data_IF_315396068875
#
_entry.id   IF_315396068875
#
_cell.length_a   1.000
_cell.length_b   1.000
_cell.length_c   1.000
_cell.angle_alpha   90.00
_cell.angle_beta   90.00
_cell.angle_gamma   90.00
#
_symmetry.space_group_name_H-M   'P 1'
#
loop_
_entity.id
_entity.type
_entity.pdbx_description
1 polymer ?
#
# COMPACT_ATOMS: atom_id res chain seq x y z
N UNK A 1 -29.73 3.91 50.63
CA UNK A 1 -30.40 4.51 50.37
C UNK A 1 -30.60 6.12 50.01
N UNK A 2 -29.98 6.32 49.03
CA UNK A 2 -29.86 8.22 48.47
C UNK A 2 -28.73 7.73 47.39
N UNK A 3 -29.34 8.62 46.16
CA UNK A 3 -29.10 8.73 44.89
C UNK A 3 -27.92 9.03 44.46
N UNK A 4 -27.32 8.18 43.57
CA UNK A 4 -26.54 8.64 42.39
C UNK A 4 -27.26 9.45 41.50
N UNK A 5 -27.43 10.58 41.55
CA UNK A 5 -27.29 11.55 40.16
C UNK A 5 -27.02 10.77 38.95
N UNK A 6 -27.28 10.14 38.40
CA UNK A 6 -27.18 9.52 36.63
C UNK A 6 -26.99 11.06 36.23
N UNK A 7 -25.97 11.92 35.50
CA UNK A 7 -25.73 12.61 34.71
C UNK A 7 -26.04 12.58 33.54
N UNK A 8 -27.02 12.02 33.25
CA UNK A 8 -27.58 11.96 31.56
C UNK A 8 -27.68 13.42 31.12
N UNK A 9 -26.08 13.57 30.42
CA UNK A 9 -25.71 14.22 29.36
C UNK A 9 -27.07 14.31 28.68
N UNK A 10 -28.00 14.88 28.69
CA UNK A 10 -29.51 15.17 27.50
C UNK A 10 -27.99 15.77 26.41
N UNK A 11 -27.98 14.90 25.43
CA UNK A 11 -27.49 15.35 23.96
C UNK A 11 -28.39 16.36 23.50
N UNK A 12 -28.08 17.82 23.74
CA UNK A 12 -28.78 18.75 22.31
C UNK A 12 -28.08 18.12 21.40
N UNK A 13 -29.03 17.85 20.61
CA UNK A 13 -29.22 17.28 18.92
C UNK A 13 -28.30 18.66 18.23
N UNK A 14 -26.63 18.69 18.34
CA UNK A 14 -26.15 19.49 17.52
C UNK A 14 -26.42 20.20 16.12
N UNK A 15 -26.90 20.83 15.93
CA UNK A 15 -27.48 21.22 14.01
C UNK A 15 -25.92 20.82 13.25
N UNK A 16 -26.01 20.46 12.40
CA UNK A 16 -24.73 20.45 11.40
C UNK A 16 -24.46 21.23 10.60
N UNK A 17 -23.99 22.41 10.43
CA UNK A 17 -23.81 23.76 9.90
C UNK A 17 -22.53 24.08 8.68
N UNK A 18 -21.37 22.83 9.20
CA UNK A 18 -20.12 23.00 7.89
C UNK A 18 -19.77 21.53 8.22
N UNK A 19 -18.84 21.13 7.15
CA UNK A 19 -18.01 19.98 7.31
C UNK A 19 -17.12 19.33 8.38
N UNK A 20 -16.54 20.30 9.09
CA UNK A 20 -16.31 19.80 10.43
C UNK A 20 -17.20 19.14 11.67
N UNK A 21 -18.44 20.03 11.53
CA UNK A 21 -19.25 19.06 12.37
C UNK A 21 -20.11 17.97 11.89
N UNK A 22 -19.92 17.55 10.61
CA UNK A 22 -20.18 16.52 9.85
C UNK A 22 -19.27 15.45 10.36
N UNK A 23 -17.99 15.70 10.21
CA UNK A 23 -17.01 14.49 10.87
C UNK A 23 -16.91 14.70 12.40
N UNK A 24 -17.44 15.18 13.12
CA UNK A 24 -17.18 14.97 14.76
C UNK A 24 -18.55 14.51 14.52
N UNK A 25 -19.71 14.80 14.61
CA UNK A 25 -20.78 13.76 14.25
C UNK A 25 -20.51 12.32 14.06
N UNK A 26 -19.86 11.82 12.72
CA UNK A 26 -19.81 11.10 12.79
C UNK A 26 -18.58 9.98 13.37
N UNK A 27 -17.52 10.73 14.01
CA UNK A 27 -16.76 10.40 14.60
C UNK A 27 -17.37 10.03 16.09
N UNK A 28 -18.26 10.63 16.61
CA UNK A 28 -18.97 10.76 17.69
C UNK A 28 -19.38 9.59 17.76
N UNK A 29 -20.58 9.14 16.39
CA UNK A 29 -21.47 8.00 16.36
C UNK A 29 -20.68 6.59 16.30
N UNK A 30 -19.58 6.66 15.62
CA UNK A 30 -18.06 5.64 15.42
C UNK A 30 -17.81 4.96 16.65
N UNK A 31 -17.27 5.76 17.39
CA UNK A 31 -17.12 5.52 18.91
C UNK A 31 -18.09 5.04 19.84
N UNK A 32 -19.22 5.37 19.51
CA UNK A 32 -20.39 4.73 20.43
C UNK A 32 -20.73 3.28 19.36
N UNK A 33 -19.82 2.80 18.66
CA UNK A 33 -20.34 1.86 17.74
C UNK A 33 -21.60 1.68 17.74
N UNK A 34 -22.19 3.03 16.44
CA UNK A 34 -23.18 2.81 15.36
C UNK A 34 -23.03 2.53 14.33
N UNK A 35 -24.38 1.86 13.77
CA UNK A 35 -23.56 1.54 12.46
C UNK A 35 -23.87 2.78 11.58
N UNK A 36 -23.13 2.76 10.46
CA UNK A 36 -22.74 4.09 9.48
C UNK A 36 -24.45 4.11 8.69
N UNK A 37 -24.94 3.76 8.38
CA UNK A 37 -26.10 3.81 7.70
C UNK A 37 -27.01 4.46 9.29
N UNK A 38 -27.04 3.95 10.09
CA UNK A 38 -27.78 5.17 11.33
C UNK A 38 -27.49 6.00 11.32
N UNK A 39 -25.79 6.33 11.83
CA UNK A 39 -25.23 7.77 11.80
C UNK A 39 -25.14 8.56 10.58
N UNK A 40 -25.37 7.99 9.36
CA UNK A 40 -25.38 8.91 7.88
C UNK A 40 -27.08 9.25 7.90
N UNK A 41 -28.08 8.64 8.48
CA UNK A 41 -29.24 8.98 8.42
C UNK A 41 -29.75 10.57 9.66
N UNK A 42 -29.01 10.35 10.77
CA UNK A 42 -29.23 11.18 11.43
C UNK A 42 -28.46 12.09 11.30
N UNK A 43 -27.16 12.02 10.73
CA UNK A 43 -26.13 13.14 10.28
C UNK A 43 -26.91 13.84 9.52
N UNK A 44 -27.44 13.70 8.32
CA UNK A 44 -28.22 14.05 7.17
C UNK A 44 -29.35 14.73 7.68
N UNK A 45 -30.27 14.26 8.32
CA UNK A 45 -31.26 15.34 8.96
C UNK A 45 -30.93 16.06 10.15
N UNK A 46 -29.71 16.72 10.23
CA UNK A 46 -29.24 17.68 10.73
C UNK A 46 -28.80 18.58 10.06
N UNK A 47 -28.61 18.16 9.15
CA UNK A 47 -27.29 19.20 7.95
C UNK A 47 -27.58 20.42 7.84
N UNK A 48 -26.96 21.24 7.55
CA UNK A 48 -27.92 22.14 6.79
C UNK A 48 -27.33 22.54 5.05
N UNK A 49 -28.66 22.94 4.38
CA UNK A 49 -28.59 22.68 2.82
C UNK A 49 -27.69 22.82 2.46
N UNK A 50 -26.53 23.79 2.56
CA UNK A 50 -24.84 24.14 1.92
C UNK A 50 -24.36 23.19 1.80
N UNK A 51 -24.51 21.75 2.71
CA UNK A 51 -23.86 20.83 3.02
C UNK A 51 -24.20 19.95 1.68
N UNK A 52 -23.36 18.83 1.20
CA UNK A 52 -24.19 17.84 0.03
C UNK A 52 -23.71 16.42 0.38
N UNK A 53 -24.20 15.41 -0.32
CA UNK A 53 -24.47 13.93 -0.53
C UNK A 53 -23.14 13.93 -1.02
N UNK A 54 -21.92 14.64 -1.50
CA UNK A 54 -20.41 14.18 -1.14
C UNK A 54 -19.51 14.49 -0.15
N UNK A 55 -20.27 15.72 0.87
CA UNK A 55 -19.84 15.37 1.92
C UNK A 55 -19.44 14.25 2.77
N UNK A 56 -21.41 13.60 2.60
CA UNK A 56 -21.12 12.57 3.78
C UNK A 56 -20.69 11.30 2.88
N UNK A 57 -20.40 11.20 1.80
CA UNK A 57 -19.34 10.20 0.81
C UNK A 57 -17.90 10.45 1.57
N UNK A 58 -17.50 11.52 1.32
CA UNK A 58 -15.92 12.20 2.02
C UNK A 58 -15.80 11.29 3.45
N UNK A 59 -16.95 11.66 4.36
CA UNK A 59 -16.81 11.84 5.52
C UNK A 59 -16.69 10.08 5.94
N UNK A 60 -17.67 9.62 5.04
CA UNK A 60 -18.54 7.96 5.94
C UNK A 60 -17.14 6.79 5.21
N UNK A 61 -16.25 7.61 4.06
CA UNK A 61 -15.32 6.59 3.45
C UNK A 61 -14.32 6.55 4.08
N UNK A 62 -13.84 7.74 5.12
CA UNK A 62 -12.88 7.28 5.98
C UNK A 62 -13.04 7.05 7.00
N UNK A 63 -14.43 7.45 8.42
CA UNK A 63 -14.88 7.56 9.41
C UNK A 63 -15.24 5.93 9.51
N UNK A 64 -15.73 5.19 8.89
CA UNK A 64 -16.12 4.07 8.79
C UNK A 64 -15.22 3.18 7.92
N UNK A 65 -14.01 3.62 6.86
CA UNK A 65 -13.11 3.37 6.32
C UNK A 65 -13.19 1.58 6.15
N UNK A 66 -13.09 1.03 7.31
CA UNK A 66 -13.36 -0.82 7.87
C UNK A 66 -14.92 -1.61 7.43
N UNK A 67 -15.58 -0.80 7.32
CA UNK A 67 -17.05 -1.21 6.72
C UNK A 67 -16.78 -1.23 4.81
N UNK A 68 -16.03 -0.46 4.52
CA UNK A 68 -16.04 -0.26 3.13
C UNK A 68 -14.78 -1.11 2.87
N UNK A 69 -13.83 -1.49 3.99
CA UNK A 69 -12.78 -2.52 3.04
C UNK A 69 -13.28 -3.71 3.40
N UNK A 70 -13.63 -3.88 1.88
CA UNK A 70 -14.37 -5.44 1.87
C UNK A 70 -13.12 -6.05 -0.28
N UNK A 71 -14.02 -6.71 -0.59
CA UNK A 71 -13.78 -8.10 -1.53
C UNK A 71 -12.36 -6.93 -2.09
N UNK A 72 -13.27 -5.60 -2.79
CA UNK A 72 -12.44 -5.18 -3.70
C UNK A 72 -11.67 -3.37 -3.11
N UNK A 73 -11.96 -3.60 -1.64
CA UNK A 73 -10.99 -2.86 -0.98
C UNK A 73 -11.83 -1.47 -1.27
N UNK A 74 -11.98 -0.65 -0.54
CA UNK A 74 -12.56 0.61 -0.80
C UNK A 74 -13.60 0.73 -1.77
N UNK A 75 -14.73 -0.35 -0.98
CA UNK A 75 -15.67 -0.39 -2.08
C UNK A 75 -17.19 0.76 -1.92
N UNK A 76 -16.77 1.20 -3.18
CA UNK A 76 -17.71 2.33 -3.57
C UNK A 76 -19.28 2.03 -3.97
N UNK A 77 -19.63 0.43 -4.08
CA UNK A 77 -20.68 0.44 -4.44
C UNK A 77 -21.42 0.13 -2.87
N UNK A 78 -20.91 -0.30 -2.23
CA UNK A 78 -21.27 -0.98 -0.62
C UNK A 78 -21.66 0.77 -0.07
N UNK A 79 -20.77 1.93 -0.36
CA UNK A 79 -20.57 2.95 0.72
C UNK A 79 -22.20 3.88 -0.32
N UNK A 80 -22.64 3.93 -1.63
CA UNK A 80 -23.75 3.71 -2.42
C UNK A 80 -24.85 3.03 -2.05
N UNK A 81 -25.38 1.99 -1.60
CA UNK A 81 -25.77 1.11 -0.86
C UNK A 81 -26.52 1.89 0.25
N UNK A 82 -25.41 2.03 1.32
CA UNK A 82 -25.48 2.55 2.40
C UNK A 82 -26.17 4.16 2.93
N UNK A 83 -25.63 4.33 1.45
CA UNK A 83 -26.63 6.12 1.12
C UNK A 83 -27.79 6.27 0.47
N UNK A 84 -28.10 5.25 -0.11
CA UNK A 84 -29.60 4.78 -0.73
C UNK A 84 -30.17 4.54 0.39
N UNK A 85 -29.70 3.47 1.34
CA UNK A 85 -30.39 2.82 2.50
C UNK A 85 -31.03 3.79 3.35
N UNK A 86 -30.10 5.10 3.50
CA UNK A 86 -30.16 5.70 4.67
C UNK A 86 -30.60 6.92 4.75
N UNK A 87 -30.75 7.73 3.44
CA UNK A 87 -31.44 8.78 3.18
C UNK A 87 -32.30 8.49 1.97
N UNK A 88 -32.15 8.09 1.41
CA UNK A 88 -33.16 7.30 0.02
C UNK A 88 -32.67 8.35 -1.11
N UNK A 89 -31.14 8.82 -0.87
CA UNK A 89 -30.71 9.34 -2.62
C UNK A 89 -30.98 8.34 -3.49
N UNK A 90 -30.45 8.78 -4.92
CA UNK A 90 -30.70 8.30 -6.19
C UNK A 90 -29.67 7.47 -6.12
N UNK A 91 -29.82 6.38 -6.44
CA UNK A 91 -28.77 5.65 -6.89
C UNK A 91 -27.50 5.64 -7.35
N UNK A 92 -27.89 6.49 -8.87
CA UNK A 92 -27.06 6.83 -9.78
C UNK A 92 -25.95 7.81 -9.00
N UNK A 93 -26.54 8.92 -8.24
CA UNK A 93 -25.64 10.01 -8.13
C UNK A 93 -25.04 9.43 -6.82
N UNK A 94 -25.50 8.44 -5.64
CA UNK A 94 -24.77 8.00 -4.79
C UNK A 94 -23.49 7.22 -5.40
N UNK A 95 -23.61 6.64 -5.97
CA UNK A 95 -22.27 5.83 -7.05
C UNK A 95 -21.60 6.70 -7.36
N UNK A 96 -22.08 8.03 -7.78
CA UNK A 96 -20.87 8.65 -8.63
C UNK A 96 -20.48 9.55 -7.33
N UNK A 97 -20.92 9.74 -6.17
CA UNK A 97 -20.29 10.29 -4.86
C UNK A 97 -19.87 9.23 -4.10
N UNK A 98 -20.07 7.80 -4.00
CA UNK A 98 -19.26 7.31 -3.53
C UNK A 98 -17.75 7.01 -4.28
N UNK A 99 -17.77 6.55 -5.38
CA UNK A 99 -16.73 6.46 -6.16
C UNK A 99 -15.60 7.34 -6.07
N UNK A 100 -16.19 8.77 -6.25
CA UNK A 100 -15.37 9.71 -5.95
C UNK A 100 -14.61 9.83 -5.01
N UNK A 101 -15.22 9.21 -3.87
CA UNK A 101 -14.60 9.30 -2.32
C UNK A 101 -13.56 8.46 -2.14
N UNK A 102 -14.11 6.99 -2.19
CA UNK A 102 -13.11 6.00 -2.48
C UNK A 102 -11.60 6.08 -3.51
N UNK A 103 -11.75 6.98 -4.54
CA UNK A 103 -10.72 7.70 -5.14
C UNK A 103 -9.44 8.62 -4.40
N UNK A 104 -10.01 8.55 -3.20
CA UNK A 104 -9.38 9.58 -2.34
C UNK A 104 -8.71 8.83 -0.67
N UNK A 105 -7.60 8.89 -0.17
CA UNK A 105 -7.10 8.38 1.07
C UNK A 105 -7.71 8.97 2.01
N UNK A 106 -8.46 8.92 3.25
CA UNK A 106 -8.49 10.17 4.22
C UNK A 106 -8.06 9.51 5.43
N UNK A 107 -6.93 8.96 5.58
CA UNK A 107 -6.82 7.94 6.76
C UNK A 107 -5.09 8.95 6.85
N UNK A 108 -4.08 8.44 7.66
CA UNK A 108 -2.86 8.57 7.93
C UNK A 108 -2.37 8.00 6.62
N UNK A 109 -1.33 8.87 5.82
CA UNK A 109 -0.91 8.73 4.86
C UNK A 109 0.49 8.23 4.87
N UNK A 110 1.13 7.30 4.05
CA UNK A 110 2.62 6.73 3.79
C UNK A 110 2.68 7.23 2.41
N UNK A 111 3.37 8.03 2.32
CA UNK A 111 3.78 8.81 0.82
C UNK A 111 4.89 7.72 -0.02
N UNK A 112 4.05 7.53 -1.13
CA UNK A 112 5.47 6.82 -1.57
C UNK A 112 5.95 7.36 -3.10
N UNK A 113 5.72 8.84 -3.21
CA UNK A 113 7.09 10.10 -4.10
C UNK A 113 6.22 11.08 -2.82
N UNK A 114 7.31 12.58 -3.53
CA UNK A 114 7.10 13.80 -2.85
C UNK A 114 5.96 14.52 -2.73
N UNK A 115 5.41 14.46 -3.91
CA UNK A 115 3.98 14.76 -4.80
C UNK A 115 2.76 13.95 -4.60
N UNK A 116 3.17 12.55 -3.92
CA UNK A 116 1.63 11.82 -3.23
C UNK A 116 0.92 12.31 -2.37
N UNK A 117 -0.26 12.50 -2.50
CA UNK A 117 -1.57 13.16 -2.08
C UNK A 117 -2.60 12.26 -1.60
N UNK A 118 -2.14 10.86 -1.87
CA UNK A 118 -3.09 9.84 -1.03
C UNK A 118 -4.16 9.27 -2.32
N UNK A 119 -4.13 9.80 -3.26
CA UNK A 119 -4.71 8.92 -4.52
C UNK A 119 -4.92 7.72 -4.33
N UNK A 120 -5.80 6.99 -4.37
CA UNK A 120 -6.00 5.31 -4.94
C UNK A 120 -6.95 4.89 -5.79
N UNK A 121 -6.71 4.12 -6.83
CA UNK A 121 -6.35 2.72 -6.27
C UNK A 121 -4.65 3.67 -6.76
N UNK A 122 -3.49 3.28 -6.14
CA UNK A 122 -2.11 3.45 -6.54
C UNK A 122 -1.85 2.95 -7.68
N UNK A 123 -0.60 3.58 -8.48
CA UNK A 123 0.35 3.07 -9.39
C UNK A 123 1.48 1.99 -8.35
N UNK A 124 1.67 0.38 -8.21
CA UNK A 124 2.48 -0.21 -7.62
C UNK A 124 4.09 0.65 -7.89
N UNK A 125 4.39 0.18 -6.52
CA UNK A 125 5.75 1.76 -6.63
C UNK A 125 6.34 0.75 -5.22
N UNK A 126 7.30 -0.20 -5.56
CA UNK A 126 8.35 -0.40 -4.25
C UNK A 126 9.02 0.31 -3.89
N UNK A 127 9.23 1.51 -3.84
CA UNK A 127 10.54 3.09 -3.59
C UNK A 127 9.67 3.95 -2.71
N UNK A 128 8.84 3.39 -1.60
CA UNK A 128 8.32 4.18 -0.87
C UNK A 128 9.26 5.55 -0.09
N UNK A 129 9.41 7.07 -0.01
CA UNK A 129 9.83 7.62 0.39
C UNK A 129 9.57 7.59 1.88
N UNK A 130 8.50 7.73 2.66
CA UNK A 130 8.22 8.24 3.76
C UNK A 130 8.96 6.34 4.83
N UNK A 131 9.65 5.47 4.16
CA UNK A 131 10.10 4.24 4.72
C UNK A 131 11.52 4.76 4.69
N UNK A 132 11.55 4.69 6.08
CA UNK A 132 13.83 5.57 6.26
C UNK A 132 14.49 4.46 7.33
N UNK A 133 15.32 3.75 6.18
CA UNK A 133 16.63 2.89 6.89
C UNK A 133 17.90 3.52 7.02
N UNK A 134 17.70 4.18 7.90
CA UNK A 134 19.27 4.53 8.28
C UNK A 134 20.54 3.51 9.41
N UNK A 135 21.21 3.99 9.31
CA UNK A 135 22.91 3.13 9.64
C UNK A 135 22.06 3.10 10.89
N UNK A 136 23.65 2.95 12.09
CA UNK A 136 23.75 2.80 13.56
C UNK A 136 23.31 3.68 14.12
N UNK A 137 23.07 4.78 13.40
CA UNK A 137 22.92 6.40 14.25
C UNK A 137 21.23 6.72 14.69
N UNK A 138 21.02 6.56 15.58
CA UNK A 138 19.32 6.81 15.35
C UNK A 138 19.29 8.22 15.50
N UNK A 139 18.09 9.01 14.49
CA UNK A 139 17.21 9.71 14.24
C UNK A 139 16.13 10.37 15.26
N UNK A 140 16.12 11.50 15.77
CA UNK A 140 14.98 12.11 16.35
C UNK A 140 14.10 12.18 15.59
N UNK A 141 13.32 12.75 15.82
CA UNK A 141 11.27 13.10 15.66
C UNK A 141 11.56 14.16 14.82
N UNK A 142 12.52 14.91 15.12
CA UNK A 142 12.57 16.86 14.53
C UNK A 142 13.00 16.53 13.57
N UNK A 143 14.21 16.02 13.24
CA UNK A 143 15.00 15.64 12.36
C UNK A 143 14.09 15.09 11.34
N UNK A 144 13.61 14.13 11.58
CA UNK A 144 12.76 13.16 10.17
C UNK A 144 11.56 13.85 9.57
N UNK A 145 10.88 14.92 10.65
CA UNK A 145 10.16 15.55 10.42
C UNK A 145 10.28 17.07 9.42
N UNK A 146 10.98 17.60 10.01
CA UNK A 146 11.97 18.88 9.42
C UNK A 146 12.10 18.69 8.23
N UNK A 147 12.92 17.64 7.42
CA UNK A 147 13.44 17.27 6.49
C UNK A 147 12.82 16.12 5.77
N UNK A 148 11.63 16.28 5.94
CA UNK A 148 10.50 15.65 4.99
C UNK A 148 10.56 15.21 3.59
N UNK A 149 11.16 16.17 3.09
CA UNK A 149 11.28 15.53 1.76
C UNK A 149 12.83 14.67 1.34
N UNK A 150 13.49 14.21 2.46
CA UNK A 150 14.49 14.85 1.68
C UNK A 150 15.25 12.99 1.47
N UNK A 151 15.91 12.61 0.90
CA UNK A 151 16.28 11.24 0.62
C UNK A 151 17.46 10.69 1.15
N UNK A 152 18.05 11.69 1.92
CA UNK A 152 19.88 11.45 2.89
C UNK A 152 19.98 10.74 3.39
N UNK A 153 18.48 9.96 4.32
CA UNK A 153 18.85 8.74 5.56
C UNK A 153 18.52 7.39 4.65
N UNK A 154 18.81 7.08 3.76
CA UNK A 154 18.38 5.87 3.21
C UNK A 154 19.80 5.08 2.89
N UNK A 155 20.69 4.92 3.89
CA UNK A 155 22.00 4.11 3.80
C UNK A 155 21.26 2.72 4.83
N UNK A 156 21.71 1.81 4.40
CA UNK A 156 21.44 0.48 4.59
C UNK A 156 22.99 -0.31 5.09
N UNK A 157 23.16 -0.81 6.01
CA UNK A 157 24.44 -1.73 6.44
C UNK A 157 24.43 -2.65 6.97
N UNK A 158 25.16 -3.70 6.70
CA UNK A 158 25.22 -4.83 7.44
C UNK A 158 24.77 -4.71 8.89
N UNK A 159 24.36 -5.64 9.93
CA UNK A 159 24.29 -5.69 10.96
C UNK A 159 22.80 -4.25 10.90
N UNK A 160 23.21 -3.75 12.21
CA UNK A 160 22.24 -2.95 12.65
C UNK A 160 22.05 -1.54 12.01
N UNK A 161 20.70 -1.60 11.90
CA UNK A 161 20.12 -0.57 10.68
C UNK A 161 18.79 0.03 11.95
N UNK A 162 18.42 0.93 11.79
CA UNK A 162 17.48 1.87 12.52
C UNK A 162 16.31 2.49 11.36
N UNK A 163 15.00 1.94 11.38
CA UNK A 163 13.61 1.79 10.50
C UNK A 163 12.98 3.22 11.24
N UNK A 164 12.57 4.26 10.28
CA UNK A 164 11.22 4.80 10.56
C UNK A 164 10.34 4.67 9.41
N UNK A 165 9.33 4.97 10.13
CA UNK A 165 8.12 5.28 9.22
C UNK A 165 7.43 6.76 9.20
N UNK A 166 7.83 7.59 8.02
CA UNK A 166 6.56 8.96 8.00
C UNK A 166 5.70 8.84 7.75
N UNK A 167 4.80 9.80 8.02
CA UNK A 167 3.41 9.43 8.08
C UNK A 167 2.49 10.81 8.15
N UNK A 168 1.76 11.14 7.83
CA UNK A 168 0.83 12.42 7.87
C UNK A 168 -0.92 12.31 7.68
N UNK A 169 -1.42 13.11 8.41
CA UNK A 169 -2.99 13.17 8.51
C UNK A 169 -3.00 13.98 7.03
N UNK A 170 -3.71 13.86 6.02
CA UNK A 170 -3.62 14.99 5.13
C UNK A 170 -5.43 15.17 4.98
N UNK A 171 -6.13 14.56 5.68
CA UNK A 171 -7.24 14.53 4.58
C UNK A 171 -8.67 14.27 5.59
N UNK A 172 -8.18 13.61 6.78
CA UNK A 172 -9.06 13.06 7.97
C UNK A 172 -9.27 14.77 8.60
N UNK A 173 -10.74 15.28 8.68
CA UNK A 173 -10.97 16.23 9.04
C UNK A 173 -10.88 16.05 11.43
N UNK A 174 -10.45 15.14 11.91
CA UNK A 174 -10.24 14.83 13.29
C UNK A 174 -8.70 14.53 13.59
N UNK A 175 -8.49 13.90 15.00
CA UNK A 175 -7.28 13.54 15.68
C UNK A 175 -7.50 11.89 15.55
N UNK A 176 -6.68 11.20 14.75
CA UNK A 176 -5.70 9.87 14.58
C UNK A 176 -5.09 9.46 15.05
N UNK A 177 -5.13 8.80 16.21
CA UNK A 177 -3.60 8.08 16.85
C UNK A 177 -3.42 6.44 15.90
N UNK A 178 -2.12 6.75 15.52
CA UNK A 178 -1.51 5.62 14.28
C UNK A 178 -0.34 4.87 15.55
N UNK A 179 -0.74 3.58 15.00
CA UNK A 179 0.10 2.58 15.14
C UNK A 179 1.06 1.98 14.34
N UNK A 180 2.22 1.97 13.88
CA UNK A 180 2.91 1.04 13.10
C UNK A 180 3.27 0.01 13.05
N UNK A 181 3.41 -1.27 12.35
CA UNK A 181 4.28 -2.10 11.97
C UNK A 181 4.90 -2.45 10.46
N UNK A 182 5.96 -2.59 11.09
CA UNK A 182 6.81 -2.76 9.98
C UNK A 182 7.67 -3.90 9.86
N UNK A 183 7.93 -4.59 8.81
CA UNK A 183 8.51 -5.86 8.08
C UNK A 183 9.13 -6.04 7.21
N UNK A 184 10.04 -7.50 7.60
CA UNK A 184 11.32 -7.63 6.47
C UNK A 184 10.86 -8.33 5.79
N UNK A 185 11.40 -8.66 4.21
CA UNK A 185 11.01 -9.74 3.15
C UNK A 185 11.68 -10.05 2.45
N UNK A 186 12.05 -10.98 1.84
CA UNK A 186 13.12 -11.23 0.86
C UNK A 186 13.07 -10.66 -0.64
N UNK A 187 13.61 -10.54 -0.83
CA UNK A 187 13.53 -10.04 -2.43
C UNK A 187 12.75 -10.48 -3.15
N UNK A 188 11.80 -10.12 -4.02
CA UNK A 188 10.69 -10.45 -4.93
C UNK A 188 9.69 -9.64 -5.11
N UNK A 189 8.59 -11.05 -5.45
CA UNK A 189 7.15 -10.56 -5.82
C UNK A 189 6.02 -11.23 -4.74
N UNK A 190 5.00 -11.08 -4.65
CA UNK A 190 3.60 -11.12 -3.73
C UNK A 190 3.68 -12.10 -2.76
N UNK A 191 4.85 -12.06 -1.89
CA UNK A 191 5.53 -13.00 -1.02
C UNK A 191 4.21 -12.86 0.25
N UNK A 192 3.73 -14.08 0.73
CA UNK A 192 2.92 -14.07 1.78
C UNK A 192 3.32 -13.27 3.47
N UNK A 193 2.22 -12.74 3.35
CA UNK A 193 2.84 -11.66 4.77
C UNK A 193 3.55 -12.72 6.27
N UNK A 194 2.73 -13.63 6.57
CA UNK A 194 3.26 -14.53 7.19
C UNK A 194 4.74 -15.13 7.52
N UNK A 195 5.04 -14.71 5.75
CA UNK A 195 6.32 -15.46 5.34
C UNK A 195 7.33 -14.14 6.22
N UNK A 196 6.95 -12.98 6.11
CA UNK A 196 7.68 -11.67 6.63
C UNK A 196 8.33 -11.88 7.97
N UNK A 197 9.63 -11.25 8.32
CA UNK A 197 9.94 -10.81 9.84
C UNK A 197 9.36 -9.72 10.25
N UNK A 198 8.41 -9.74 10.96
CA UNK A 198 7.92 -8.96 11.83
C UNK A 198 9.12 -7.56 12.72
N UNK A 199 9.42 -7.01 12.57
CA UNK A 199 10.53 -5.93 13.15
C UNK A 199 10.09 -5.17 14.46
N UNK A 200 10.66 -5.52 15.30
CA UNK A 200 10.70 -4.68 16.90
C UNK A 200 10.94 -3.17 17.39
N UNK A 201 10.67 -2.48 17.96
CA UNK A 201 10.80 -1.26 18.13
C UNK A 201 12.13 -1.50 19.12
N UNK A 202 12.92 -0.13 19.09
CA UNK A 202 14.41 -0.53 19.87
C UNK A 202 14.04 -0.21 21.06
N UNK A 203 13.10 0.45 21.55
CA UNK A 203 13.08 1.05 23.04
C UNK A 203 12.33 0.27 23.96
N UNK A 204 11.35 -0.27 23.63
CA UNK A 204 10.29 -1.51 24.37
C UNK A 204 10.28 -2.91 23.32
N UNK A 205 10.67 -2.87 22.61
CA UNK A 205 10.75 -4.58 22.17
C UNK A 205 9.21 -4.75 21.78
N UNK A 206 8.45 -3.60 21.68
CA UNK A 206 6.83 -4.31 20.65
C UNK A 206 6.70 -4.25 19.47
N UNK A 207 6.01 -5.15 18.96
CA UNK A 207 5.92 -5.47 17.58
C UNK A 207 4.68 -4.03 16.17
N UNK A 208 4.45 -3.24 17.36
CA UNK A 208 3.60 -2.03 17.01
C UNK A 208 4.43 -1.00 17.69
N UNK A 209 4.96 0.14 17.06
CA UNK A 209 5.32 0.84 17.00
C UNK A 209 4.46 2.45 16.97
N UNK A 210 4.81 3.41 17.89
CA UNK A 210 3.69 4.67 18.15
C UNK A 210 4.45 5.43 17.59
N UNK A 211 3.30 6.53 17.18
CA UNK A 211 4.01 7.81 16.02
C UNK A 211 4.16 8.86 16.97
N UNK A 212 5.73 9.56 16.91
CA UNK A 212 5.77 10.94 17.67
C UNK A 212 6.04 12.18 17.11
N UNK A 213 5.24 12.90 17.35
CA UNK A 213 5.47 14.10 16.42
C UNK A 213 6.47 15.08 16.78
N UNK A 214 6.68 16.09 16.43
CA UNK A 214 8.05 16.97 16.33
C UNK A 214 8.69 17.30 17.45
N UNK A 215 7.69 17.10 18.75
CA UNK A 215 8.24 17.56 20.14
C UNK A 215 8.86 16.04 20.25
N UNK A 216 8.71 14.82 19.70
CA UNK A 216 9.02 13.47 20.22
C UNK A 216 8.75 12.79 20.80
N UNK A 217 7.40 13.04 21.30
CA UNK A 217 6.13 12.61 22.24
C UNK A 217 5.49 11.98 21.12
N UNK A 218 4.52 11.13 21.71
CA UNK A 218 3.33 10.63 20.89
C UNK A 218 1.90 11.12 21.08
N UNK A 219 1.19 11.07 20.11
CA UNK A 219 0.02 11.74 20.30
C UNK A 219 -0.96 12.40 18.76
N UNK A 220 -2.41 12.67 18.95
CA UNK A 220 -3.17 12.89 18.16
C UNK A 220 -2.33 13.68 17.50
N UNK A 221 -2.56 12.85 15.68
CA UNK A 221 -2.52 13.30 14.31
C UNK A 221 -3.55 14.23 13.71
N UNK A 222 -4.01 15.63 14.19
CA UNK A 222 -4.90 16.81 13.60
C UNK A 222 -4.52 16.74 11.81
N UNK A 223 -5.44 17.46 11.55
CA UNK A 223 -5.10 17.54 10.00
C UNK A 223 -3.83 18.24 9.82
N UNK A 224 -3.06 18.14 8.66
CA UNK A 224 -2.01 18.31 8.20
C UNK A 224 -1.04 18.01 8.84
N UNK A 225 -0.98 17.35 10.53
CA UNK A 225 0.30 17.11 10.79
C UNK A 225 0.72 15.68 10.80
N UNK A 226 2.21 16.12 10.86
CA UNK A 226 3.54 15.11 10.40
C UNK A 226 3.62 13.95 11.54
N UNK A 227 4.13 13.27 11.24
CA UNK A 227 4.73 12.28 12.69
C UNK A 227 5.46 11.48 12.42
N UNK A 228 6.40 10.47 13.01
CA UNK A 228 7.62 9.79 12.29
C UNK A 228 7.35 8.51 13.81
N UNK A 229 6.88 7.06 13.18
CA UNK A 229 7.34 6.22 14.28
C UNK A 229 8.41 5.90 15.08
N UNK A 230 7.95 5.45 16.14
CA UNK A 230 9.38 5.40 17.19
C UNK A 230 10.11 4.56 15.79
N UNK A 231 11.74 4.51 16.57
CA UNK A 231 12.42 3.36 15.60
C UNK A 231 12.39 1.88 15.69
N UNK A 232 12.50 0.98 14.39
CA UNK A 232 12.18 -0.35 14.52
C UNK A 232 13.67 -0.81 14.41
N UNK A 233 14.24 -1.94 14.85
CA UNK A 233 15.61 -2.97 14.80
C UNK A 233 15.23 -3.48 13.03
N UNK A 234 16.40 -3.13 12.35
CA UNK A 234 16.90 -3.77 11.28
C UNK A 234 17.93 -4.19 11.01
N UNK A 235 18.17 -5.57 11.23
CA UNK A 235 19.65 -6.58 11.75
C UNK A 235 19.60 -7.14 10.71
N UNK A 236 20.12 -7.41 9.22
CA UNK A 236 20.35 -8.01 7.90
C UNK A 236 21.68 -8.67 7.97
N UNK A 237 21.67 -10.15 8.00
CA UNK A 237 22.96 -10.40 7.98
C UNK A 237 23.45 -11.02 7.09
N UNK A 238 23.22 -10.27 5.70
CA UNK A 238 23.71 -9.94 4.91
C UNK A 238 23.51 -8.76 4.27
N UNK A 239 25.08 -8.19 3.02
CA UNK A 239 24.34 -7.22 2.15
C UNK A 239 22.87 -7.64 0.61
N UNK A 240 22.64 -8.74 1.34
CA UNK A 240 21.24 -9.03 0.33
C UNK A 240 20.29 -8.20 0.24
N UNK A 241 19.64 -8.11 -0.73
CA UNK A 241 18.66 -6.89 -0.79
C UNK A 241 17.68 -7.26 0.09
N UNK A 242 16.21 -6.78 0.25
CA UNK A 242 15.60 -6.91 1.54
C UNK A 242 14.45 -5.90 1.47
N UNK A 243 13.52 -6.31 1.24
CA UNK A 243 12.45 -5.46 1.15
C UNK A 243 11.73 -4.99 2.47
N UNK A 244 11.64 -3.57 2.82
CA UNK A 244 11.06 -3.42 4.40
C UNK A 244 9.22 -3.03 3.72
N UNK A 245 8.47 -3.32 4.73
CA UNK A 245 6.93 -2.91 4.28
C UNK A 245 6.38 -2.29 5.60
N UNK A 246 5.73 -1.57 5.12
CA UNK A 246 5.29 -0.91 6.44
C UNK A 246 3.90 -0.86 6.51
N UNK A 247 2.46 -1.09 7.80
CA UNK A 247 1.17 -0.59 7.22
C UNK A 247 1.37 -0.05 8.93
N UNK A 248 0.17 1.02 8.72
CA UNK A 248 -0.58 1.70 9.74
C UNK A 248 -1.85 1.65 9.92
N UNK A 249 -1.97 1.17 11.17
CA UNK A 249 -3.51 1.52 11.76
C UNK A 249 -3.82 2.35 12.26
N UNK A 250 -5.33 2.92 12.54
CA UNK A 250 -5.87 3.77 13.85
C UNK A 250 -7.35 3.14 14.21
N UNK A 251 -7.66 4.33 14.71
CA UNK A 251 -9.18 4.23 15.62
C UNK A 251 -9.70 3.94 14.16
N UNK A 252 -9.98 4.31 13.32
CA UNK A 252 -10.98 4.45 12.54
C UNK A 252 -10.69 3.62 10.71
N UNK A 253 -9.78 2.94 11.01
CA UNK A 253 -8.88 2.03 9.68
C UNK A 253 -7.75 0.99 10.83
N UNK A 254 -8.65 -0.11 10.90
CA UNK A 254 -7.96 -1.44 11.92
C UNK A 254 -7.76 -2.44 10.73
N UNK A 255 -8.43 -2.67 10.04
CA UNK A 255 -7.87 -3.60 8.86
C UNK A 255 -6.75 -3.32 7.82
N UNK A 256 -5.94 -2.30 8.18
CA UNK A 256 -4.68 -2.02 7.78
C UNK A 256 -3.35 -3.46 7.98
N UNK A 257 -3.80 -4.47 8.62
CA UNK A 257 -3.05 -5.79 8.56
C UNK A 257 -2.90 -6.36 7.60
N UNK A 258 -1.28 -6.66 7.13
CA UNK A 258 -1.00 -7.43 5.82
C UNK A 258 -0.92 -8.62 6.67
N UNK A 259 -0.85 -8.90 7.44
CA UNK A 259 -1.11 -10.44 8.07
C UNK A 259 -2.31 -11.57 7.54
N UNK A 260 -3.47 -10.21 7.15
CA UNK A 260 -4.24 -11.07 7.10
C UNK A 260 -4.74 -11.04 5.49
N UNK A 261 -3.97 -11.04 4.33
CA UNK A 261 -3.70 -11.13 3.57
C UNK A 261 -3.59 -12.55 2.86
N UNK A 262 -4.45 -13.02 2.29
CA UNK A 262 -4.85 -14.79 1.97
C UNK A 262 -4.81 -15.03 0.43
N UNK A 263 -4.84 -14.52 -0.16
CA UNK A 263 -4.79 -14.38 -2.05
C UNK A 263 -4.26 -13.78 -2.58
N UNK A 264 -4.06 -13.73 -3.91
CA UNK A 264 -3.66 -12.82 -4.79
C UNK A 264 -4.17 -11.38 -5.04
N UNK A 265 -5.46 -11.42 -5.43
CA UNK A 265 -6.68 -10.57 -5.34
C UNK A 265 -6.43 -9.85 -4.14
N UNK A 266 -6.45 -9.92 -3.06
CA UNK A 266 -6.19 -9.57 -1.15
C UNK A 266 -4.81 -8.61 -1.38
N UNK A 267 -3.60 -9.67 -1.98
CA UNK A 267 -2.74 -8.68 -1.83
C UNK A 267 -2.45 -7.64 -2.67
N UNK A 268 -2.76 -7.66 -3.69
CA UNK A 268 -3.11 -6.96 -5.41
C UNK A 268 -3.98 -5.27 -4.75
N UNK A 269 -5.16 -5.78 -4.14
CA UNK A 269 -6.21 -4.43 -3.53
C UNK A 269 -5.33 -3.92 -2.38
N UNK A 270 -4.71 -4.83 -1.33
CA UNK A 270 -4.50 -3.72 -0.66
C UNK A 270 -3.43 -3.69 -1.14
N UNK A 271 -2.43 -3.25 -1.42
CA UNK A 271 -1.31 -2.67 -2.09
C UNK A 271 -1.51 -1.54 -2.67
N UNK A 272 -2.50 -1.47 -3.77
CA UNK A 272 -3.37 -0.11 -4.41
C UNK A 272 -4.00 0.59 -3.93
N UNK A 273 -5.05 -0.02 -2.91
CA UNK A 273 -5.67 0.72 -2.25
C UNK A 273 -5.32 1.29 -0.61
N UNK A 274 -4.36 0.81 -0.32
CA UNK A 274 -4.06 0.87 1.37
C UNK A 274 -2.57 2.26 1.43
N UNK A 275 -3.49 3.57 1.48
CA UNK A 275 -2.63 4.76 1.34
C UNK A 275 -1.96 4.63 2.52
N UNK A 276 -2.39 3.73 4.07
CA UNK A 276 -1.82 3.71 5.21
C UNK A 276 -0.40 2.37 4.87
N UNK A 277 0.22 1.76 3.81
CA UNK A 277 1.17 1.24 3.45
C UNK A 277 2.37 2.03 2.69
N UNK A 278 3.28 1.23 3.48
CA UNK A 278 4.62 1.28 2.83
C UNK A 278 5.50 -0.09 1.94
N UNK A 279 5.95 0.45 0.83
CA UNK A 279 7.24 -0.56 0.35
C UNK A 279 8.56 0.33 0.00
N UNK A 280 9.85 -0.49 0.91
CA UNK A 280 11.12 0.36 0.65
C UNK A 280 11.89 -1.19 0.41
N UNK A 281 12.42 -0.89 -0.80
CA UNK A 281 13.67 -1.88 -1.50
C UNK A 281 14.91 -1.24 -0.93
N UNK A 282 15.38 -2.23 0.09
CA UNK A 282 16.77 -1.62 0.73
C UNK A 282 17.70 -2.38 -0.04
N UNK A 283 19.00 -1.90 -0.21
CA UNK A 283 20.18 -2.31 -1.36
C UNK A 283 20.01 -2.34 -2.63
N UNK A 284 19.35 -1.36 -3.91
CA UNK A 284 19.71 -1.34 -4.94
C UNK A 284 21.12 -2.19 -5.73
N UNK A 285 21.87 -2.44 -4.96
CA UNK A 285 23.27 -2.33 -5.05
C UNK A 285 24.05 -3.75 -5.34
N UNK A 286 22.65 -4.31 -5.80
CA UNK A 286 22.86 -6.04 -5.56
C UNK A 286 23.16 -6.65 -7.52
N UNK A 287 24.60 -7.29 -7.67
CA UNK A 287 24.19 -8.37 -8.50
C UNK A 287 23.50 -9.98 -8.39
N UNK A 288 22.98 -9.90 -7.51
CA UNK A 288 22.10 -11.00 -7.16
C UNK A 288 20.82 -11.00 -7.83
N UNK A 289 20.61 -12.44 -8.07
CA UNK A 289 19.24 -12.88 -9.22
C UNK A 289 18.72 -14.01 -8.56
N UNK A 290 18.08 -13.80 -7.71
CA UNK A 290 16.95 -14.63 -7.44
C UNK A 290 16.30 -13.71 -6.31
N UNK A 291 14.70 -14.06 -7.14
CA UNK A 291 13.76 -13.47 -6.91
C UNK A 291 12.53 -14.11 -6.41
N UNK A 292 11.90 -14.02 -5.11
CA UNK A 292 11.25 -14.68 -4.37
C UNK A 292 9.83 -14.13 -5.23
N UNK A 293 8.53 -15.46 -5.45
CA UNK A 293 7.47 -15.18 -6.07
C UNK A 293 6.50 -16.30 -5.76
N UNK A 294 5.06 -16.16 -5.27
CA UNK A 294 4.34 -16.73 -4.32
C UNK A 294 3.18 -16.76 -5.69
N UNK A 295 2.41 -17.63 -5.61
CA UNK A 295 0.54 -17.91 -6.03
C UNK A 295 -0.19 -17.68 -4.81
N UNK A 296 -0.50 -17.25 -3.93
CA UNK A 296 -1.19 -17.19 -2.83
C UNK A 296 -2.53 -17.93 -3.08
N UNK A 297 -2.73 -17.85 -3.98
CA UNK A 297 -4.33 -18.34 -4.47
C UNK A 297 -4.28 -19.93 -4.40
N UNK A 298 -5.53 -20.75 -3.89
CA UNK A 298 -5.67 -21.79 -3.85
C UNK A 298 -5.84 -23.07 -5.04
N UNK A 299 -5.61 -21.88 -6.27
CA UNK A 299 -5.86 -22.65 -7.39
C UNK A 299 -4.55 -22.96 -8.25
N UNK A 300 -4.26 -23.22 -9.47
CA UNK A 300 -3.43 -22.08 -10.60
C UNK A 300 -3.26 -21.15 -11.35
N UNK A 301 -2.58 -20.40 -10.94
CA UNK A 301 -2.82 -19.25 -11.40
C UNK A 301 -1.83 -18.91 -12.95
N UNK A 302 -2.07 -17.78 -13.93
CA UNK A 302 -1.31 -17.40 -14.94
C UNK A 302 -0.25 -16.18 -14.67
N UNK A 303 0.81 -16.60 -14.77
CA UNK A 303 1.48 -15.13 -14.06
C UNK A 303 2.71 -14.87 -15.53
N UNK A 304 2.83 -13.42 -16.10
CA UNK A 304 4.11 -12.86 -16.56
C UNK A 304 5.23 -12.36 -15.39
N UNK A 305 6.12 -12.86 -16.02
CA UNK A 305 7.45 -11.92 -15.17
C UNK A 305 8.08 -11.30 -16.80
N UNK A 306 7.99 -9.78 -16.28
CA UNK A 306 8.62 -8.87 -16.92
C UNK A 306 9.57 -8.13 -16.76
N UNK A 307 11.05 -8.14 -17.85
CA UNK A 307 12.31 -6.81 -17.14
C UNK A 307 12.14 -5.90 -18.49
N UNK A 308 11.78 -4.80 -17.76
CA UNK A 308 11.19 -3.65 -18.42
C UNK A 308 13.48 -2.84 -18.28
N UNK A 309 14.01 -3.57 -19.65
CA UNK A 309 15.17 -2.88 -19.57
C UNK A 309 15.17 -1.37 -19.98
N UNK A 310 15.96 -0.19 -19.17
CA UNK A 310 15.93 0.96 -19.19
C UNK A 310 17.25 1.51 -19.55
N UNK A 311 18.21 2.15 -20.49
CA UNK A 311 19.12 2.52 -21.09
C UNK A 311 20.43 1.51 -20.95
N UNK A 312 19.98 0.72 -20.61
CA UNK A 312 21.24 -0.69 -20.33
C UNK A 312 21.76 -0.87 -21.78
N UNK A 313 23.05 -1.35 -21.78
CA UNK A 313 23.96 -0.79 -22.86
C UNK A 313 23.32 -2.30 -24.03
N UNK A 314 23.54 -1.61 -25.47
CA UNK A 314 23.14 -2.73 -26.51
C UNK A 314 23.91 -3.97 -26.58
N UNK A 315 23.20 -5.02 -26.31
CA UNK A 315 23.72 -6.20 -26.35
C UNK A 315 24.19 -6.82 -24.97
N UNK A 316 23.35 -6.16 -23.99
CA UNK A 316 23.27 -6.46 -22.61
C UNK A 316 21.87 -7.67 -22.74
N UNK A 317 22.86 -8.85 -22.20
CA UNK A 317 21.65 -9.82 -22.21
C UNK A 317 20.65 -10.45 -20.84
N UNK A 318 19.62 -10.48 -21.23
CA UNK A 318 18.61 -10.89 -20.27
C UNK A 318 18.12 -12.40 -19.98
N UNK A 319 17.50 -12.56 -18.69
CA UNK A 319 16.84 -14.06 -18.70
C UNK A 319 16.57 -14.22 -17.53
N UNK A 320 15.33 -14.01 -17.71
CA UNK A 320 14.42 -14.58 -16.46
C UNK A 320 13.92 -15.94 -16.43
N UNK A 321 14.46 -16.58 -15.80
CA UNK A 321 13.84 -18.44 -15.52
C UNK A 321 13.64 -18.83 -14.15
N UNK A 322 12.47 -20.35 -14.67
CA UNK A 322 12.55 -20.88 -12.81
C UNK A 322 13.58 -22.38 -13.47
N UNK A 323 13.94 -22.49 -12.18
CA UNK A 323 14.50 -24.07 -12.03
C UNK A 323 13.77 -24.93 -11.82
N UNK A 324 12.45 -24.97 -11.48
CA UNK A 324 11.49 -25.74 -10.95
C UNK A 324 11.01 -26.31 -12.36
N UNK A 325 11.20 -28.36 -12.46
CA UNK A 325 10.68 -28.50 -14.00
C UNK A 325 9.05 -28.37 -13.79
N UNK A 326 8.21 -27.82 -12.95
CA UNK A 326 7.12 -28.01 -12.98
C UNK A 326 6.58 -26.49 -13.68
N UNK A 327 7.53 -25.44 -13.82
CA UNK A 327 7.43 -24.38 -14.38
C UNK A 327 8.61 -24.27 -15.50
N UNK A 328 8.95 -24.76 -16.16
CA UNK A 328 10.09 -24.96 -17.62
C UNK A 328 9.24 -23.93 -18.40
N UNK A 329 8.21 -23.69 -18.33
CA UNK A 329 7.65 -22.35 -19.32
C UNK A 329 7.95 -20.86 -18.97
N UNK A 330 8.54 -20.91 -17.60
CA UNK A 330 8.78 -19.93 -17.16
C UNK A 330 10.44 -19.94 -17.18
N UNK A 331 10.81 -19.80 -18.85
CA UNK A 331 11.72 -19.32 -19.39
C UNK A 331 12.40 -18.51 -20.42
N UNK A 332 12.51 -17.40 -20.14
CA UNK A 332 12.51 -16.54 -21.52
C UNK A 332 13.74 -16.67 -22.55
N UNK A 333 14.70 -17.33 -21.97
CA UNK A 333 16.40 -17.52 -23.11
C UNK A 333 17.24 -16.56 -22.34
N UNK A 334 18.31 -16.92 -23.14
CA UNK A 334 18.96 -15.52 -23.20
C UNK A 334 18.51 -14.21 -24.34
N UNK A 335 18.15 -13.19 -24.29
CA UNK A 335 17.56 -12.27 -24.57
C UNK A 335 18.61 -11.08 -24.63
N UNK A 336 18.88 -10.79 -25.93
CA UNK A 336 20.06 -9.61 -25.82
C UNK A 336 19.04 -8.39 -26.71
N UNK A 337 19.61 -7.80 -25.47
CA UNK A 337 18.94 -6.36 -25.59
C UNK A 337 19.65 -5.49 -26.97
N UNK A 338 18.39 -5.05 -27.34
CA UNK A 338 19.13 -4.10 -28.82
C UNK A 338 18.30 -2.77 -28.96
N UNK A 339 17.70 -2.06 -28.08
CA UNK A 339 16.70 -0.78 -28.03
C UNK A 339 17.51 -0.04 -26.33
N UNK A 340 17.23 1.21 -26.52
CA UNK A 340 17.64 1.97 -25.65
C UNK A 340 16.71 1.68 -24.27
N UNK A 341 15.06 1.12 -24.77
CA UNK A 341 13.85 -0.01 -24.38
C UNK A 341 13.62 -0.73 -24.68
N UNK A 342 13.63 -1.92 -23.94
CA UNK A 342 13.17 -3.17 -24.55
C UNK A 342 12.64 -4.07 -23.14
N UNK A 343 11.04 -4.92 -23.54
CA UNK A 343 11.19 -5.54 -22.26
C UNK A 343 11.50 -7.12 -22.70
N UNK A 344 11.69 -7.73 -22.34
CA UNK A 344 12.36 -9.19 -21.95
C UNK A 344 10.96 -9.72 -21.29
N UNK A 345 10.17 -11.11 -21.44
CA UNK A 345 8.85 -11.61 -20.52
C UNK A 345 9.03 -12.92 -20.85
N UNK A 346 8.47 -14.08 -20.27
CA UNK A 346 8.03 -15.12 -20.19
C UNK A 346 6.61 -15.27 -18.97
N UNK A 347 5.96 -16.24 -19.86
CA UNK A 347 4.34 -16.70 -18.91
C UNK A 347 4.70 -17.85 -18.32
N UNK A 348 4.28 -18.35 -17.47
CA UNK A 348 3.66 -19.98 -17.00
C UNK A 348 2.31 -20.11 -16.07
N UNK A 349 1.77 -20.69 -15.90
CA UNK A 349 0.66 -20.86 -14.93
C UNK A 349 1.57 -21.59 -13.87
N UNK A 350 1.12 -21.42 -12.29
CA UNK A 350 1.99 -21.56 -11.45
C UNK A 350 1.11 -22.08 -10.38
N UNK A 351 1.47 -23.50 -9.50
CA UNK A 351 0.69 -23.83 -8.89
C UNK A 351 0.04 -23.62 -8.05
N UNK A 352 -1.29 -23.67 -7.26
CA UNK A 352 -1.84 -23.58 -6.38
C UNK A 352 -0.88 -23.66 -5.01
N UNK A 353 -1.20 -21.93 -4.68
CA UNK A 353 -0.09 -22.05 -3.00
C UNK A 353 1.08 -22.06 -3.13
N UNK A 354 1.85 -21.76 -4.04
CA UNK A 354 3.47 -21.98 -4.82
C UNK A 354 4.15 -21.11 -3.83
N UNK A 355 5.16 -21.18 -3.78
CA UNK A 355 6.26 -20.37 -3.75
C UNK A 355 7.74 -20.76 -4.60
N UNK A 356 7.97 -19.74 -5.70
CA UNK A 356 9.40 -20.45 -6.29
C UNK A 356 10.85 -19.08 -6.23
N UNK A 357 11.17 -19.16 -6.36
CA UNK A 357 12.73 -18.64 -7.25
C UNK A 357 12.56 -18.40 -8.71
N UNK A 358 12.95 -17.05 -8.68
CA UNK A 358 13.07 -16.60 -10.41
C UNK A 358 14.17 -16.10 -10.39
N UNK A 359 14.95 -16.62 -11.17
CA UNK A 359 16.51 -16.22 -11.74
C UNK A 359 16.70 -14.98 -13.08
N UNK A 360 17.31 -13.61 -12.44
CA UNK A 360 17.17 -12.96 -13.48
C UNK A 360 18.80 -12.64 -13.69
N UNK A 361 19.04 -13.22 -14.66
CA UNK A 361 20.57 -13.23 -15.38
C UNK A 361 20.35 -11.39 -16.01
N UNK A 362 21.12 -10.58 -15.84
CA UNK A 362 21.93 -9.30 -16.32
C UNK A 362 22.98 -9.37 -16.68
N UNK A 363 23.62 -9.35 -18.05
CA UNK A 363 25.00 -9.53 -18.51
C UNK A 363 25.11 -8.50 -19.45
N UNK A 364 26.31 -7.49 -19.10
CA UNK A 364 26.62 -6.62 -20.35
C UNK A 364 27.47 -6.61 -20.96
N UNK A 365 27.70 -6.27 -22.16
CA UNK A 365 28.54 -6.61 -23.32
C UNK A 365 29.94 -6.99 -22.65
N UNK A 366 30.55 -5.80 -21.67
CA UNK A 366 31.41 -5.64 -21.17
C UNK A 366 31.83 -6.52 -20.00
N UNK A 367 30.84 -7.27 -19.53
CA UNK A 367 30.40 -8.26 -18.06
C UNK A 367 30.75 -7.27 -16.79
N UNK A 368 30.66 -5.86 -16.84
CA UNK A 368 30.59 -5.17 -15.99
C UNK A 368 29.25 -4.72 -15.14
N UNK A 369 29.15 -4.13 -13.97
CA UNK A 369 27.49 -3.36 -13.23
C UNK A 369 26.96 -2.69 -14.74
N UNK A 370 25.26 -2.88 -14.48
CA UNK A 370 24.98 -2.00 -15.32
C UNK A 370 25.27 -0.35 -15.34
N UNK A 371 25.65 0.53 -15.94
CA UNK A 371 26.11 1.44 -15.84
C UNK A 371 25.02 2.52 -14.95
N UNK A 372 25.65 3.70 -14.34
CA UNK A 372 24.76 4.89 -14.11
C UNK A 372 23.66 5.05 -14.68
N UNK A 373 22.35 5.33 -14.22
CA UNK A 373 21.20 5.74 -15.22
C UNK A 373 20.59 4.70 -15.92
N UNK A 374 21.12 3.69 -15.71
CA UNK A 374 20.38 2.38 -16.43
C UNK A 374 19.66 1.51 -15.70
N UNK A 375 18.46 0.97 -15.81
CA UNK A 375 17.83 0.25 -15.16
C UNK A 375 17.55 -1.05 -15.40
N UNK A 376 17.07 -2.21 -15.21
CA UNK A 376 16.33 -3.33 -15.23
C UNK A 376 15.37 -3.71 -14.39
N UNK A 377 13.94 -3.35 -14.26
CA UNK A 377 12.75 -3.27 -13.62
C UNK A 377 12.15 -4.29 -13.96
N UNK A 378 12.07 -5.58 -12.72
CA UNK A 378 11.48 -6.75 -12.81
C UNK A 378 10.06 -6.83 -12.56
N UNK A 379 9.37 -7.35 -12.74
CA UNK A 379 7.84 -7.11 -11.97
C UNK A 379 6.90 -8.47 -12.50
N UNK A 380 6.21 -8.75 -11.62
CA UNK A 380 5.05 -9.91 -11.66
C UNK A 380 3.69 -9.58 -12.06
N UNK A 381 3.04 -9.96 -12.95
CA UNK A 381 1.74 -9.75 -13.31
C UNK A 381 1.23 -10.64 -13.64
N UNK A 382 0.02 -10.46 -12.73
CA UNK A 382 -1.04 -11.75 -13.10
C UNK A 382 -2.13 -11.41 -13.59
N UNK A 383 -2.44 -12.33 -14.69
CA UNK A 383 -2.99 -12.68 -16.04
C UNK A 383 -4.41 -13.37 -16.01
N UNK A 384 -5.14 -12.64 -15.90
CA UNK A 384 -6.69 -12.89 -15.83
C UNK A 384 -7.34 -12.77 -17.13
N UNK A 385 -7.84 -14.15 -17.79
CA UNK A 385 -8.45 -14.31 -18.89
C UNK A 385 -10.10 -14.29 -18.37
N UNK A 386 -11.07 -13.74 -19.47
CA UNK A 386 -12.24 -13.68 -19.42
C UNK A 386 -12.94 -14.11 -18.33
N UNK A 387 -12.35 -16.11 -18.27
CA UNK A 387 -13.51 -16.85 -17.35
C UNK A 387 -13.02 -16.31 -15.74
N UNK A 388 -11.71 -16.06 -15.77
CA UNK A 388 -11.88 -15.85 -13.86
C UNK A 388 -12.84 -14.96 -13.60
N UNK A 389 -12.90 -15.52 -12.64
CA UNK A 389 -14.11 -14.59 -11.53
C UNK A 389 -13.58 -13.08 -10.99
N UNK A 390 -11.99 -12.70 -11.12
CA UNK A 390 -12.13 -11.53 -10.74
C UNK A 390 -11.67 -10.25 -11.84
N UNK A 391 -12.48 -10.96 -13.18
CA UNK A 391 -11.58 -10.47 -14.34
C UNK A 391 -12.34 -9.04 -14.37
N UNK A 392 -13.61 -8.73 -14.34
CA UNK A 392 -14.21 -7.50 -14.36
C UNK A 392 -14.03 -6.38 -13.11
N UNK A 393 -13.92 -7.15 -11.67
CA UNK A 393 -12.99 -6.36 -10.83
C UNK A 393 -11.35 -5.60 -11.15
N UNK A 394 -10.86 -6.68 -11.61
CA UNK A 394 -9.83 -6.41 -12.07
C UNK A 394 -9.59 -5.10 -13.35
N UNK A 395 -10.41 -5.26 -14.21
CA UNK A 395 -10.58 -4.49 -15.30
C UNK A 395 -11.06 -3.29 -15.06
N UNK A 396 -12.22 -3.19 -13.74
CA UNK A 396 -12.32 -1.78 -13.65
C UNK A 396 -11.41 -1.38 -12.14
N UNK A 397 -10.79 -1.78 -11.48
CA UNK A 397 -9.52 -1.30 -10.93
C UNK A 397 -8.42 -0.62 -11.66
N UNK A 398 -8.35 -1.48 -12.60
CA UNK A 398 -7.10 -1.11 -13.94
C UNK A 398 -7.78 -0.28 -15.24
N UNK A 399 -8.51 0.14 -14.85
CA UNK A 399 -9.38 1.51 -16.23
C UNK A 399 -9.65 0.35 -17.42
N UNK A 400 -9.56 -1.04 -17.19
CA UNK A 400 -9.05 -1.41 -19.07
C UNK A 400 -10.10 -1.88 -19.41
N UNK A 401 -11.57 -0.80 -19.72
CA UNK A 401 -12.68 -1.27 -19.56
C UNK A 401 -13.02 -1.64 -20.89
N UNK A 402 -12.10 -0.69 -22.36
CA UNK A 402 -11.99 -1.15 -23.50
C UNK A 402 -11.69 -2.65 -23.57
N UNK A 403 -10.50 -2.63 -23.42
CA UNK A 403 -9.86 -4.11 -23.56
C UNK A 403 -10.36 -5.63 -22.95
N UNK A 404 -11.37 -4.92 -21.74
CA UNK A 404 -12.37 -5.99 -21.33
C UNK A 404 -13.47 -6.42 -22.16
N UNK A 405 -14.03 -5.38 -22.45
CA UNK A 405 -15.15 -5.59 -23.83
C UNK A 405 -14.66 -6.10 -25.23
N UNK A 406 -13.50 -6.02 -25.35
CA UNK A 406 -12.38 -7.05 -26.20
C UNK A 406 -12.61 -8.38 -25.84
N UNK A 407 -12.73 -8.82 -24.77
CA UNK A 407 -12.26 -9.97 -24.40
C UNK A 407 -10.62 -10.37 -24.20
N UNK A 408 -9.88 -9.36 -23.95
CA UNK A 408 -8.39 -8.99 -23.86
C UNK A 408 -8.25 -9.70 -21.86
N UNK A 409 -6.71 -10.85 -21.90
CA UNK A 409 -6.68 -10.71 -20.38
C UNK A 409 -6.26 -9.63 -19.84
N UNK A 410 -6.65 -9.21 -18.54
CA UNK A 410 -6.11 -8.13 -17.82
C UNK A 410 -4.92 -8.82 -17.13
N UNK A 411 -4.27 -7.74 -16.53
CA UNK A 411 -2.61 -7.95 -16.55
C UNK A 411 -2.45 -7.03 -14.83
N UNK A 412 -3.11 -7.78 -14.12
CA UNK A 412 -2.94 -7.24 -12.46
C UNK A 412 -1.46 -7.20 -12.01
N UNK A 413 -0.59 -5.98 -11.99
CA UNK A 413 0.54 -5.90 -11.11
C UNK A 413 0.83 -6.54 -9.59
N UNK A 414 1.80 -7.30 -9.60
CA UNK A 414 1.46 -8.00 -8.43
C UNK A 414 3.29 -7.48 -7.59
N UNK A 415 3.98 -6.72 -7.89
CA UNK A 415 4.98 -6.16 -7.45
C UNK A 415 6.07 -6.04 -8.03
N UNK A 416 7.59 -5.16 -8.14
CA UNK A 416 8.03 -5.28 -9.27
C UNK A 416 9.54 -4.77 -8.81
N UNK A 417 10.51 -5.30 -8.77
CA UNK A 417 12.10 -4.98 -8.27
C UNK A 417 12.65 -3.98 -8.88
N UNK A 418 13.83 -3.29 -8.74
CA UNK A 418 14.29 -3.05 -9.87
C UNK A 418 15.80 -2.42 -9.65
N UNK A 419 16.82 -3.03 -10.90
CA UNK A 419 18.02 -3.43 -10.56
C UNK A 419 18.92 -1.86 -11.06
N UNK A 420 19.19 -1.18 -10.18
CA UNK A 420 19.97 0.65 -10.49
C UNK A 420 21.43 0.25 -11.06
N UNK A 421 21.98 0.97 -11.64
CA UNK A 421 23.14 1.31 -12.42
C UNK A 421 23.59 2.23 -11.04
N UNK A 422 25.13 1.68 -10.64
CA UNK A 422 25.63 2.26 -9.62
C UNK A 422 26.93 3.02 -10.17
N UNK A 423 27.77 4.09 -9.89
CA UNK A 423 28.67 4.46 -10.05
C UNK A 423 29.95 3.55 -9.86
N UNK A 424 31.18 3.31 -10.51
CA UNK A 424 32.48 2.66 -9.98
C UNK A 424 32.47 3.73 -8.33
N UNK A 425 32.63 2.56 -7.91
CA UNK A 425 34.10 2.73 -6.71
C UNK A 425 35.25 2.95 -7.05
#
# INVERSE_FOLDING_TARGET
MLSQECMLITESKIDIHNIQDTWNAAIAHQKNGDYDTTAMADIYRRMDPSLTMKDIANVFSAVYADNYWNGIKMDSSLLAACMVKSVGYDPTLAQQYASSAMLQWRGILIRRLQSDQGKIPENDNCNCLDIVCNENTPLDAEQLITNWNNKFWNRSQTDKNYVYVRCQNLQFLGALTPKVKVFNADPGFNQRPSDWVQLETVNTGDIEGVVNLINGSPGPMNINVRGVSEAFMFDPKTAKHSCLVAAITTDFFTKSDPLTISGNWDAATWRRNNGASGWLNVDPIAVESTLKFNNLDGRPEKFAFEAHCNKVPEGTVVALRCKDPQLSDIDSGDVKVSRGFQIVSTEGVVPANYKGDLEVLIKTPDNMPIPKESSVEVKMIWILDHNHDRYLDAADMLDFNEGARALRSVRVPMGSFTFMGSLKE
#
